data_IF_460792021099
#
_entry.id   IF_460792021099
#
_cell.length_a   1.000
_cell.length_b   1.000
_cell.length_c   1.000
_cell.angle_alpha   90.00
_cell.angle_beta   90.00
_cell.angle_gamma   90.00
#
_symmetry.space_group_name_H-M   'P 1'
#
loop_
_entity.id
_entity.type
_entity.pdbx_description
1 polymer ?
#
# COMPACT_ATOMS: atom_id res chain seq x y z
N UNK A 1 -10.96 -17.88 0.01
CA UNK A 1 -10.54 -16.79 -1.26
C UNK A 1 -9.82 -16.13 -0.18
N UNK A 2 -8.76 -15.11 -0.86
CA UNK A 2 -7.41 -14.31 0.05
C UNK A 2 -8.23 -13.04 0.03
N UNK A 3 -8.07 -12.74 1.11
CA UNK A 3 -9.29 -11.45 1.98
C UNK A 3 -8.29 -10.64 2.62
N UNK A 4 -8.71 -9.36 2.27
CA UNK A 4 -7.90 -8.25 3.46
C UNK A 4 -8.23 -7.90 4.48
N UNK A 5 -7.53 -8.69 5.35
CA UNK A 5 -8.16 -8.38 7.02
C UNK A 5 -8.23 -6.64 7.40
N UNK A 6 -7.31 -5.89 7.19
CA UNK A 6 -6.95 -4.76 7.76
C UNK A 6 -6.10 -3.92 6.96
N UNK A 7 -6.45 -2.64 7.48
CA UNK A 7 -5.11 -1.94 6.51
C UNK A 7 -4.59 -1.28 8.14
N UNK A 8 -3.67 -1.21 8.22
CA UNK A 8 -2.81 0.04 9.07
C UNK A 8 -1.77 0.79 8.31
N UNK A 9 -2.21 1.88 8.93
CA UNK A 9 -1.48 2.95 7.76
C UNK A 9 -1.47 4.37 9.21
N UNK A 10 0.01 4.64 8.78
CA UNK A 10 0.71 6.56 9.56
C UNK A 10 1.64 6.86 8.74
N UNK A 11 1.11 8.00 9.01
CA UNK A 11 2.36 9.20 7.98
C UNK A 11 1.51 9.66 6.86
N UNK A 12 0.25 8.93 6.73
CA UNK A 12 -0.09 9.55 5.26
C UNK A 12 -1.44 10.07 5.07
N UNK A 13 -1.15 11.54 4.45
CA UNK A 13 -2.25 12.36 3.92
C UNK A 13 -2.68 13.07 5.26
N UNK A 14 -3.96 12.70 5.63
CA UNK A 14 -5.23 13.24 6.72
C UNK A 14 -4.70 11.73 7.81
N UNK A 15 -4.05 10.64 7.61
CA UNK A 15 -3.40 10.10 8.99
C UNK A 15 -2.25 10.21 9.07
N UNK A 16 -1.99 11.25 10.53
CA UNK A 16 -0.75 11.26 10.84
C UNK A 16 -0.08 10.50 11.96
N UNK A 17 -1.04 10.07 13.07
CA UNK A 17 -1.17 8.91 13.85
C UNK A 17 -1.42 7.76 13.39
N UNK A 18 -1.10 6.75 13.70
CA UNK A 18 -0.86 4.95 13.54
C UNK A 18 -2.46 4.89 13.95
N UNK A 19 -3.27 4.36 12.88
CA UNK A 19 -4.57 3.91 12.75
C UNK A 19 -4.87 2.46 12.16
N UNK A 20 -5.41 1.70 12.25
CA UNK A 20 -5.54 0.62 11.90
C UNK A 20 -7.32 0.09 11.49
N UNK A 21 -7.66 0.05 10.55
CA UNK A 21 -9.20 0.21 10.07
C UNK A 21 -9.04 -1.46 9.72
N UNK A 22 -9.93 -1.94 10.71
CA UNK A 22 -10.78 -3.23 10.44
C UNK A 22 -11.64 -3.14 9.07
N UNK A 23 -11.14 -4.80 8.11
CA UNK A 23 -11.83 -5.14 6.65
C UNK A 23 -12.78 -6.15 7.08
N UNK A 24 -13.96 -6.74 6.46
CA UNK A 24 -14.50 -7.91 6.53
C UNK A 24 -14.85 -8.00 5.02
N UNK A 25 -15.48 -8.63 4.61
CA UNK A 25 -16.02 -8.90 3.03
C UNK A 25 -17.72 -9.04 2.93
N UNK A 26 -17.92 -8.07 2.16
CA UNK A 26 -17.83 -7.29 1.81
C UNK A 26 -17.25 -6.08 3.18
N UNK A 27 -16.81 -5.01 2.92
CA UNK A 27 -16.32 -3.46 4.31
C UNK A 27 -16.87 -2.87 3.33
N UNK A 28 -16.96 -2.01 4.45
CA UNK A 28 -17.99 -0.31 4.09
C UNK A 28 -16.85 1.01 4.82
N UNK A 29 -16.45 1.43 3.89
CA UNK A 29 -15.79 2.71 4.61
C UNK A 29 -17.02 4.07 4.39
N UNK A 30 -17.56 4.54 5.66
CA UNK A 30 -18.30 5.26 6.03
C UNK A 30 -17.93 6.55 6.88
N UNK A 31 -18.01 7.43 6.65
CA UNK A 31 -17.89 8.84 7.23
C UNK A 31 -18.28 10.16 6.84
N UNK A 32 -18.32 10.84 7.53
CA UNK A 32 -18.16 12.75 6.87
C UNK A 32 -17.33 12.90 5.76
N UNK A 33 -17.57 14.19 4.44
CA UNK A 33 -17.17 14.34 4.31
C UNK A 33 -15.40 14.91 4.44
N UNK A 34 -14.44 14.55 3.73
CA UNK A 34 -12.84 15.18 3.46
C UNK A 34 -12.35 14.27 5.39
N UNK A 35 -13.02 13.12 5.65
CA UNK A 35 -12.75 12.17 6.68
C UNK A 35 -11.54 11.12 6.07
N UNK A 36 -10.72 10.81 5.25
CA UNK A 36 -9.74 10.20 4.82
C UNK A 36 -10.29 9.00 4.11
N UNK A 37 -11.97 8.85 3.77
CA UNK A 37 -12.25 7.17 3.26
C UNK A 37 -11.51 7.31 1.77
N UNK A 38 -11.28 8.36 0.97
CA UNK A 38 -10.51 7.92 -0.27
C UNK A 38 -9.07 7.58 0.18
N UNK A 39 -8.59 8.78 1.43
CA UNK A 39 -7.21 8.42 1.58
C UNK A 39 -6.77 6.83 2.02
N UNK A 40 -7.56 6.24 2.52
CA UNK A 40 -7.49 5.02 2.87
C UNK A 40 -7.22 4.07 1.55
N UNK A 41 -8.13 4.10 0.60
CA UNK A 41 -8.41 3.61 -0.48
C UNK A 41 -6.97 3.94 -1.26
N UNK A 42 -6.74 5.19 -1.25
CA UNK A 42 -5.16 5.34 -1.83
C UNK A 42 -3.91 4.73 -1.64
N UNK A 43 -4.07 4.96 0.32
CA UNK A 43 -2.62 4.02 0.43
C UNK A 43 -3.09 2.85 0.22
N UNK A 44 -4.13 1.65 -0.07
CA UNK A 44 -4.22 0.47 -0.46
C UNK A 44 -3.27 0.23 -1.93
N UNK A 45 -4.19 0.84 -2.44
CA UNK A 45 -3.48 1.09 -3.96
C UNK A 45 -2.14 1.55 -4.10
N UNK A 46 -1.66 2.37 -3.20
CA UNK A 46 -0.03 2.51 -3.20
C UNK A 46 0.84 1.55 -2.89
N UNK A 47 0.22 0.50 -1.69
CA UNK A 47 0.91 -0.46 -0.81
C UNK A 47 0.92 -1.61 -2.27
N UNK A 48 -0.37 -1.87 -2.80
CA UNK A 48 -0.61 -2.78 -3.87
C UNK A 48 0.50 -2.57 -4.93
N UNK A 49 0.85 -1.42 -5.41
CA UNK A 49 2.08 -1.00 -6.16
C UNK A 49 3.37 -0.89 -6.04
N UNK A 50 3.33 -0.99 -4.39
CA UNK A 50 4.82 -0.82 -3.94
C UNK A 50 5.29 -2.37 -4.14
N UNK A 51 4.24 -3.20 -3.54
CA UNK A 51 4.51 -4.59 -3.69
C UNK A 51 5.11 -4.87 -5.27
N UNK A 52 4.43 -4.93 -5.74
CA UNK A 52 4.30 -5.28 -7.70
C UNK A 52 5.72 -4.58 -7.75
N UNK A 53 5.85 -3.53 -7.70
CA UNK A 53 7.37 -2.71 -8.24
C UNK A 53 8.16 -3.69 -7.38
N UNK A 54 8.53 -3.77 -6.19
CA UNK A 54 9.29 -4.89 -5.31
C UNK A 54 9.85 -5.89 -6.12
N UNK A 55 8.42 -6.58 -6.48
CA UNK A 55 8.53 -8.06 -6.71
C UNK A 55 8.82 -7.97 -8.09
N UNK A 56 9.07 -7.23 -9.27
CA UNK A 56 9.93 -6.86 -10.79
C UNK A 56 11.14 -6.66 -10.48
N UNK A 57 11.35 -5.71 -8.94
CA UNK A 57 12.90 -5.47 -9.35
C UNK A 57 13.53 -6.67 -8.70
N UNK A 58 12.76 -7.46 -7.51
CA UNK A 58 13.12 -8.59 -7.23
C UNK A 58 13.29 -10.00 -7.77
N UNK A 59 12.54 -10.55 -9.10
CA UNK A 59 12.47 -11.68 -9.59
C UNK A 59 13.67 -11.28 -10.89
N UNK A 60 14.16 -10.30 -11.16
CA UNK A 60 15.12 -10.21 -12.37
C UNK A 60 16.74 -10.51 -11.83
N UNK A 61 16.65 -10.35 -10.49
CA UNK A 61 18.12 -10.59 -9.84
C UNK A 61 18.65 -11.93 -9.56
N UNK A 62 19.82 -12.33 -9.80
CA UNK A 62 20.20 -13.61 -9.62
C UNK A 62 21.39 -13.29 -8.31
N UNK A 63 21.14 -12.61 -7.73
CA UNK A 63 21.86 -12.33 -6.44
C UNK A 63 21.61 -13.15 -5.08
N UNK A 64 22.19 -14.29 -4.94
CA UNK A 64 21.82 -15.23 -3.40
C UNK A 64 22.00 -14.47 -2.44
N UNK A 65 22.30 -13.47 -2.22
CA UNK A 65 22.87 -12.54 -0.59
C UNK A 65 21.41 -11.53 -1.06
N UNK A 66 20.96 -11.20 0.56
CA UNK A 66 19.60 -10.69 0.32
C UNK A 66 20.35 -8.99 0.44
N UNK A 67 20.83 -8.68 -1.02
CA UNK A 67 20.72 -7.03 -0.81
C UNK A 67 19.34 -6.15 -0.77
N UNK A 68 19.10 -5.91 0.25
CA UNK A 68 17.59 -4.95 0.67
C UNK A 68 17.48 -4.49 -0.99
N UNK A 69 16.30 -4.49 -1.38
CA UNK A 69 15.84 -3.60 -2.68
C UNK A 69 15.05 -2.06 -2.15
N UNK A 70 15.81 -1.39 -2.48
CA UNK A 70 15.73 0.19 -2.71
C UNK A 70 14.71 0.54 -3.01
N UNK A 71 12.92 0.87 -2.50
CA UNK A 71 12.36 1.30 -3.01
C UNK A 71 11.87 2.44 -2.67
N UNK A 72 12.00 3.66 -3.56
CA UNK A 72 11.15 5.00 -3.08
C UNK A 72 10.14 5.42 -3.72
N UNK A 73 9.63 6.81 -3.58
CA UNK A 73 7.99 7.24 -4.60
C UNK A 73 8.23 7.25 -6.06
N UNK A 74 9.35 7.48 -5.96
CA UNK A 74 9.55 7.87 -7.96
C UNK A 74 9.50 6.61 -8.50
N UNK A 75 10.05 5.68 -8.07
CA UNK A 75 10.13 4.16 -8.03
C UNK A 75 8.33 3.08 -8.21
N UNK A 76 7.82 3.86 -7.10
CA UNK A 76 6.47 2.61 -6.92
C UNK A 76 5.78 3.83 -7.97
N UNK A 77 5.62 5.05 -8.15
CA UNK A 77 4.31 5.67 -8.60
C UNK A 77 4.92 6.04 -10.76
N UNK A 78 6.38 5.45 -11.22
CA UNK A 78 6.75 5.64 -12.11
C UNK A 78 5.98 4.00 -13.38
N UNK A 79 5.83 3.04 -12.29
CA UNK A 79 5.73 1.86 -13.25
C UNK A 79 4.44 1.44 -13.52
N UNK A 80 3.95 2.34 -14.58
CA UNK A 80 2.99 2.66 -15.27
C UNK A 80 2.54 2.85 -17.03
N UNK A 81 3.55 2.30 -17.44
CA UNK A 81 3.84 1.86 -19.00
C UNK A 81 4.33 0.51 -19.22
#
# INVERSE_FOLDING_TARGET
>A
MRLLHYLEIENFKRFGEKQRIELDHPAVLIGPNNCGKTSAIQALALWSQAVKTWFDVRKDSTAKERTATALNRLNIVAGGG
#
